data_IF_779194100142
#
_entry.id   IF_779194100142
#
_cell.length_a   1.000
_cell.length_b   1.000
_cell.length_c   1.000
_cell.angle_alpha   90.00
_cell.angle_beta   90.00
_cell.angle_gamma   90.00
#
_symmetry.space_group_name_H-M   'P 1'
#
loop_
_entity.id
_entity.type
_entity.pdbx_description
1 polymer ?
#
# COMPACT_ATOMS: atom_id res chain seq x y z
N UNK A 1 -15.57 22.20 20.83
CA UNK A 1 -16.53 22.25 19.72
C UNK A 1 -18.00 21.91 19.04
N UNK A 2 -18.11 22.75 18.37
CA UNK A 2 -19.68 22.58 18.16
C UNK A 2 -19.96 20.84 17.79
N UNK A 3 -21.05 20.45 18.19
CA UNK A 3 -21.30 18.85 17.91
C UNK A 3 -21.36 18.82 16.11
N UNK A 4 -21.21 17.85 15.40
CA UNK A 4 -21.56 17.59 13.78
C UNK A 4 -22.75 16.47 14.37
N UNK A 5 -23.50 16.03 13.18
CA UNK A 5 -24.23 14.82 12.80
C UNK A 5 -23.74 14.41 11.39
N UNK A 6 -23.55 13.03 11.54
CA UNK A 6 -23.30 12.72 10.35
C UNK A 6 -24.40 11.55 10.35
N UNK A 7 -24.82 11.17 9.12
CA UNK A 7 -25.74 10.43 9.35
C UNK A 7 -26.53 9.68 10.42
N UNK A 8 -27.22 10.88 11.19
CA UNK A 8 -27.70 10.33 12.25
C UNK A 8 -27.21 10.43 13.69
N UNK A 9 -25.62 9.99 13.74
CA UNK A 9 -24.41 9.88 13.96
C UNK A 9 -24.03 11.31 14.59
N UNK A 10 -24.33 11.59 16.03
CA UNK A 10 -23.66 13.17 16.67
C UNK A 10 -22.51 12.87 17.62
N UNK A 11 -21.31 13.65 16.79
CA UNK A 11 -20.11 13.33 17.08
C UNK A 11 -19.74 15.05 18.04
N UNK A 12 -19.32 14.38 19.27
CA UNK A 12 -18.75 15.27 20.15
C UNK A 12 -17.33 15.39 20.81
N UNK A 13 -17.33 16.35 21.78
CA UNK A 13 -16.00 16.46 22.47
C UNK A 13 -16.10 14.99 23.11
N UNK A 14 -17.16 14.44 23.85
CA UNK A 14 -17.15 13.66 24.82
C UNK A 14 -17.46 12.22 23.60
N UNK A 15 -17.39 12.14 22.43
CA UNK A 15 -17.34 10.75 21.71
C UNK A 15 -15.76 10.32 22.01
N UNK A 16 -15.99 8.59 22.43
CA UNK A 16 -15.23 8.19 21.83
C UNK A 16 -14.89 7.65 20.88
N UNK A 17 -13.69 7.86 20.05
CA UNK A 17 -13.37 7.69 18.53
C UNK A 17 -12.76 6.28 17.93
N UNK A 18 -12.57 5.81 19.39
CA UNK A 18 -11.81 4.71 19.07
C UNK A 18 -12.68 3.76 19.03
N UNK A 19 -13.22 3.94 20.14
CA UNK A 19 -14.48 2.74 20.23
C UNK A 19 -15.62 2.76 19.29
N UNK A 20 -15.65 4.12 18.30
CA UNK A 20 -17.15 4.47 17.80
C UNK A 20 -16.41 4.01 16.36
N UNK A 21 -14.59 3.79 16.25
CA UNK A 21 -14.14 3.74 14.79
C UNK A 21 -14.48 1.88 14.81
N UNK A 22 -13.90 1.58 16.12
CA UNK A 22 -14.03 -0.28 16.04
C UNK A 22 -15.51 -0.61 15.97
N UNK A 23 -16.57 -0.09 16.63
CA UNK A 23 -17.74 -0.91 16.24
C UNK A 23 -18.20 -0.55 14.63
N UNK A 24 -17.93 0.46 14.13
CA UNK A 24 -18.87 0.71 12.53
C UNK A 24 -17.75 -0.28 12.25
N UNK A 25 -16.24 -0.34 11.84
CA UNK A 25 -15.80 -1.23 11.24
C UNK A 25 -15.75 -2.51 11.35
N UNK A 26 -16.67 -3.23 12.81
CA UNK A 26 -16.86 -4.67 12.95
C UNK A 26 -18.40 -4.98 12.14
N UNK A 27 -18.74 -3.66 11.26
CA UNK A 27 -20.26 -4.09 11.05
C UNK A 27 -21.43 -3.39 12.10
N UNK A 28 -21.25 -4.04 13.54
CA UNK A 28 -22.00 -3.59 14.67
C UNK A 28 -22.77 -2.52 14.62
N UNK A 29 -23.65 -2.47 14.34
CA UNK A 29 -24.81 -1.66 14.40
C UNK A 29 -24.91 -0.72 13.75
N UNK A 30 -24.97 -0.85 12.31
CA UNK A 30 -26.06 -0.13 11.56
C UNK A 30 -26.26 1.45 11.16
N UNK A 31 -24.98 2.05 12.34
CA UNK A 31 -25.45 3.35 12.37
C UNK A 31 -24.86 4.15 11.41
N UNK A 32 -25.81 4.84 10.61
CA UNK A 32 -25.48 5.69 9.38
C UNK A 32 -24.76 5.32 7.96
N UNK A 33 -25.33 3.41 8.09
CA UNK A 33 -24.86 2.67 7.27
C UNK A 33 -25.95 3.22 6.20
N UNK A 34 -25.73 3.55 4.88
CA UNK A 34 -26.59 3.84 3.69
C UNK A 34 -26.59 2.71 2.90
N UNK A 35 -27.88 2.46 2.29
CA UNK A 35 -27.67 1.51 1.04
C UNK A 35 -27.01 1.27 0.07
N UNK A 36 -26.12 2.44 -0.39
CA UNK A 36 -24.99 2.61 -0.77
C UNK A 36 -23.84 1.87 -0.74
N UNK A 37 -23.94 1.61 1.22
CA UNK A 37 -22.21 1.24 1.44
C UNK A 37 -22.43 -0.63 1.02
N UNK A 38 -21.14 -0.52 0.50
CA UNK A 38 -20.64 -1.61 0.25
C UNK A 38 -19.80 -2.45 1.23
N UNK A 39 -19.22 -1.83 2.34
CA UNK A 39 -18.44 -2.00 3.04
C UNK A 39 -18.50 -1.44 4.87
N UNK A 40 -18.51 -2.13 5.98
CA UNK A 40 -18.70 -1.14 6.90
C UNK A 40 -17.38 -0.04 6.81
N UNK A 41 -16.45 0.49 6.26
CA UNK A 41 -15.44 1.17 5.89
C UNK A 41 -16.23 2.34 4.94
N UNK A 42 -16.86 2.36 4.16
CA UNK A 42 -17.51 3.16 3.81
C UNK A 42 -18.42 4.39 4.30
N UNK A 43 -18.80 3.75 5.48
CA UNK A 43 -19.28 4.84 6.46
C UNK A 43 -18.23 6.09 7.01
N UNK A 44 -16.71 5.19 7.31
CA UNK A 44 -15.84 5.87 7.79
C UNK A 44 -15.25 6.71 6.81
N UNK A 45 -15.31 6.43 5.73
CA UNK A 45 -14.67 7.34 4.35
C UNK A 45 -15.40 8.17 4.26
N UNK A 46 -17.35 8.08 4.47
CA UNK A 46 -18.14 9.46 3.85
C UNK A 46 -17.86 10.58 4.92
N UNK A 47 -17.99 10.03 6.83
CA UNK A 47 -17.71 10.78 7.58
C UNK A 47 -16.30 11.47 7.93
N UNK A 48 -15.05 10.86 7.65
CA UNK A 48 -13.84 11.67 7.52
C UNK A 48 -14.06 12.93 6.31
N UNK A 49 -14.40 12.55 5.04
CA UNK A 49 -14.59 13.53 4.65
C UNK A 49 -15.84 14.70 4.61
N UNK A 50 -16.44 14.60 5.48
CA UNK A 50 -17.32 15.59 5.67
C UNK A 50 -16.95 16.30 7.14
N UNK A 51 -15.93 15.60 7.86
CA UNK A 51 -15.54 16.31 9.15
C UNK A 51 -14.28 17.36 8.42
N UNK A 52 -13.34 16.99 7.15
CA UNK A 52 -12.29 17.89 6.51
C UNK A 52 -12.00 18.87 7.12
N UNK A 53 -10.85 19.06 7.93
CA UNK A 53 -10.93 20.14 8.10
C UNK A 53 -11.21 20.52 9.67
N UNK A 54 -11.98 19.74 10.41
CA UNK A 54 -12.21 20.12 11.70
C UNK A 54 -11.03 19.12 12.48
N UNK A 55 -11.30 19.27 13.85
CA UNK A 55 -10.40 18.24 14.43
C UNK A 55 -11.17 16.79 14.99
N UNK A 56 -12.35 16.90 14.61
CA UNK A 56 -13.21 15.61 14.36
C UNK A 56 -12.34 15.20 13.43
N UNK A 57 -12.04 15.02 12.35
CA UNK A 57 -11.62 14.48 11.47
C UNK A 57 -10.42 13.89 11.98
N UNK A 58 -9.44 14.20 12.50
CA UNK A 58 -8.33 14.07 12.86
C UNK A 58 -8.45 12.70 14.46
N UNK A 59 -9.74 12.91 14.99
CA UNK A 59 -10.02 12.25 16.09
C UNK A 59 -10.47 11.09 15.50
N UNK A 60 -11.51 10.97 14.45
CA UNK A 60 -11.97 9.63 13.80
C UNK A 60 -10.97 9.33 13.30
N UNK A 61 -9.89 9.61 12.56
CA UNK A 61 -8.57 8.50 11.88
C UNK A 61 -7.45 8.25 13.03
N UNK A 62 -7.42 9.25 13.87
CA UNK A 62 -6.62 8.17 15.40
C UNK A 62 -7.60 7.37 15.94
N UNK A 63 -9.05 7.34 16.03
CA UNK A 63 -9.80 6.05 16.02
C UNK A 63 -9.48 5.14 15.69
N UNK A 64 -9.54 4.76 14.06
CA UNK A 64 -9.22 4.07 12.91
C UNK A 64 -7.72 3.76 13.22
N UNK A 65 -6.56 4.39 13.56
CA UNK A 65 -5.54 3.74 13.78
C UNK A 65 -5.44 3.06 14.51
N UNK A 66 -5.97 3.16 16.24
CA UNK A 66 -6.40 2.70 17.35
C UNK A 66 -7.03 1.02 16.83
N UNK A 67 -7.21 0.90 15.46
CA UNK A 67 -7.93 -0.55 14.99
C UNK A 67 -6.90 -0.90 14.43
N UNK A 68 -5.83 -0.24 13.94
CA UNK A 68 -4.80 -1.25 13.43
C UNK A 68 -4.32 -2.57 14.71
N UNK A 69 -4.58 -2.65 15.58
CA UNK A 69 -4.09 -3.85 16.60
C UNK A 69 -5.02 -4.46 16.93
N UNK A 70 -6.83 -4.31 16.44
CA UNK A 70 -8.25 -4.79 17.08
C UNK A 70 -7.82 -6.59 16.73
N UNK A 71 -8.33 -7.38 17.59
CA UNK A 71 -8.26 -8.78 17.51
C UNK A 71 -8.69 -9.36 16.11
N UNK A 72 -9.42 -8.46 15.53
CA UNK A 72 -10.05 -9.19 15.00
C UNK A 72 -10.13 -8.78 12.75
N UNK A 73 -9.16 -9.83 12.56
CA UNK A 73 -8.68 -9.40 10.96
C UNK A 73 -9.38 -8.51 10.21
N UNK A 74 -10.56 -8.79 10.36
CA UNK A 74 -11.74 -7.90 9.32
C UNK A 74 -11.56 -6.09 9.76
N UNK A 75 -11.33 -5.99 11.16
CA UNK A 75 -11.32 -4.63 11.90
C UNK A 75 -9.87 -4.08 11.28
N UNK A 76 -8.53 -5.06 11.22
CA UNK A 76 -6.85 -4.77 10.68
C UNK A 76 -7.46 -4.16 9.30
N UNK A 77 -7.98 -5.19 8.34
CA UNK A 77 -7.83 -5.01 6.86
C UNK A 77 -8.36 -3.17 6.68
N UNK A 78 -10.25 -3.20 7.06
CA UNK A 78 -10.30 -2.12 6.65
C UNK A 78 -9.95 -0.80 7.33
N UNK A 79 -9.11 -0.77 8.28
CA UNK A 79 -8.01 0.01 8.91
C UNK A 79 -7.02 0.33 8.26
N UNK A 80 -6.65 -0.66 7.38
CA UNK A 80 -5.82 -0.42 6.72
C UNK A 80 -5.85 -0.30 5.17
N UNK A 81 -7.11 -0.55 4.80
CA UNK A 81 -7.69 0.36 3.65
C UNK A 81 -7.77 2.00 3.75
N UNK A 82 -8.44 2.24 4.74
CA UNK A 82 -8.88 3.77 5.34
C UNK A 82 -7.01 4.34 4.68
N UNK A 83 -6.04 3.82 5.77
CA UNK A 83 -4.79 4.77 5.81
C UNK A 83 -4.09 4.40 3.70
N UNK A 84 -4.42 3.57 3.51
CA UNK A 84 -4.12 3.54 1.98
C UNK A 84 -4.90 4.76 1.21
N UNK A 85 -6.42 4.99 1.49
CA UNK A 85 -6.89 5.61 0.97
C UNK A 85 -6.92 6.85 1.25
N UNK A 86 -6.43 7.43 2.50
CA UNK A 86 -6.01 8.72 3.53
C UNK A 86 -4.71 8.62 4.24
N UNK A 87 -3.77 8.42 2.86
CA UNK A 87 -2.67 8.87 3.49
C UNK A 87 -2.01 9.84 4.38
N UNK A 88 -2.27 10.78 4.13
CA UNK A 88 -2.10 12.09 5.18
C UNK A 88 -2.57 12.11 6.38
N UNK A 89 -3.98 11.31 6.74
CA UNK A 89 -4.48 11.60 8.26
C UNK A 89 -3.69 11.27 9.16
N UNK A 90 -4.53 11.66 10.26
CA UNK A 90 -3.64 11.58 11.54
C UNK A 90 -4.13 9.88 11.99
N UNK A 91 -2.66 9.77 12.77
CA UNK A 91 -2.87 8.44 13.27
C UNK A 91 -1.84 7.45 12.10
N UNK A 92 -1.31 8.65 11.42
CA UNK A 92 -0.56 7.52 9.99
C UNK A 92 0.68 7.13 10.83
N UNK A 93 1.31 7.45 11.57
CA UNK A 93 2.37 6.88 11.99
C UNK A 93 2.51 5.65 12.40
N UNK A 94 1.10 5.11 12.91
CA UNK A 94 0.85 3.79 13.26
C UNK A 94 1.34 3.08 12.50
N UNK A 95 0.69 3.17 11.15
CA UNK A 95 1.14 2.12 9.99
C UNK A 95 3.07 2.15 10.12
N UNK A 96 3.72 2.75 9.64
CA UNK A 96 5.39 3.19 10.22
C UNK A 96 6.00 2.19 11.54
N UNK A 97 5.24 2.60 12.58
CA UNK A 97 5.61 1.89 13.92
C UNK A 97 5.25 0.08 13.84
N UNK A 98 4.33 0.36 12.78
CA UNK A 98 3.88 -1.40 12.95
C UNK A 98 4.49 -1.84 11.56
N UNK A 99 5.02 -1.77 11.09
CA UNK A 99 6.19 -1.98 9.66
C UNK A 99 7.37 -2.16 10.40
N UNK A 100 8.02 -0.94 10.89
CA UNK A 100 9.24 -1.04 11.82
C UNK A 100 9.60 -1.97 13.46
N UNK A 101 8.24 -2.32 13.58
CA UNK A 101 8.22 -3.26 14.91
C UNK A 101 7.55 -4.80 14.60
N UNK A 102 6.96 -5.45 15.41
CA UNK A 102 5.95 -6.94 15.39
C UNK A 102 4.76 -6.37 14.70
N UNK A 103 5.49 -7.45 13.43
CA UNK A 103 4.28 -7.72 12.29
C UNK A 103 3.49 -9.10 12.57
N UNK A 104 2.99 -9.60 13.83
CA UNK A 104 2.84 -10.68 14.13
C UNK A 104 1.29 -10.96 14.06
N UNK A 105 0.89 -9.83 14.24
CA UNK A 105 -0.57 -9.56 13.73
C UNK A 105 -1.02 -9.51 12.19
N UNK A 106 -0.20 -9.48 11.40
CA UNK A 106 -0.35 -9.37 9.78
C UNK A 106 0.41 -10.65 9.23
N UNK A 107 1.27 -11.34 9.41
CA UNK A 107 2.00 -11.75 8.58
C UNK A 107 1.39 -13.32 8.77
N UNK A 108 1.05 -13.46 7.28
CA UNK A 108 0.02 -14.64 7.15
C UNK A 108 -1.01 -14.81 7.42
N UNK A 109 -1.77 -13.85 7.98
CA UNK A 109 -3.36 -13.59 8.19
C UNK A 109 -3.91 -12.92 6.72
N UNK A 110 -4.51 -13.76 6.55
CA UNK A 110 -5.58 -13.59 4.93
C UNK A 110 -6.34 -12.84 5.07
N UNK A 111 -6.13 -11.40 4.11
CA UNK A 111 -6.93 -10.39 4.38
C UNK A 111 -8.57 -10.45 3.71
N UNK A 112 -9.57 -10.62 4.61
CA UNK A 112 -10.78 -10.86 4.61
C UNK A 112 -11.47 -9.96 3.30
N UNK A 113 -11.06 -8.81 2.97
CA UNK A 113 -11.97 -7.80 1.91
C UNK A 113 -11.01 -8.19 1.08
N UNK A 114 -9.73 -8.48 0.71
CA UNK A 114 -9.03 -9.06 -1.17
C UNK A 114 -8.16 -10.27 -1.18
N UNK A 115 -9.48 -11.36 -1.48
CA UNK A 115 -8.80 -12.61 -1.27
C UNK A 115 -7.64 -12.71 -2.07
N UNK A 116 -6.23 -13.18 -1.70
CA UNK A 116 -5.20 -13.86 -2.24
C UNK A 116 -3.73 -12.82 -2.07
N UNK A 117 -4.58 -11.93 -1.12
CA UNK A 117 -3.15 -11.14 -0.31
C UNK A 117 -3.16 -11.09 1.46
N UNK A 118 -2.27 -11.15 1.90
CA UNK A 118 -2.06 -11.18 3.23
C UNK A 118 -2.53 -9.95 4.48
N UNK A 119 -2.53 -10.15 5.31
CA UNK A 119 -2.46 -8.23 6.24
C UNK A 119 -1.20 -7.26 6.39
N UNK A 120 -0.16 -8.22 6.03
CA UNK A 120 1.43 -7.71 5.61
C UNK A 120 1.71 -7.14 4.68
N UNK A 121 1.10 -7.99 3.45
CA UNK A 121 1.28 -6.86 2.47
C UNK A 121 0.12 -5.76 1.81
N UNK A 122 -1.26 -5.64 2.58
CA UNK A 122 -2.24 -4.50 3.23
C UNK A 122 -1.04 -3.43 3.70
N UNK A 123 -0.47 -3.63 4.86
CA UNK A 123 0.32 -2.93 6.06
C UNK A 123 1.49 -2.22 5.08
N UNK A 124 2.14 -3.21 4.20
CA UNK A 124 3.21 -2.44 2.98
C UNK A 124 2.31 -1.55 1.93
N UNK A 125 1.15 -1.90 2.07
CA UNK A 125 0.49 -1.36 1.25
C UNK A 125 0.00 0.68 1.06
N UNK A 126 -0.30 0.15 2.39
CA UNK A 126 -0.61 1.44 3.39
C UNK A 126 0.90 2.49 3.88
N UNK A 127 1.90 1.66 3.60
CA UNK A 127 3.20 2.53 3.54
C UNK A 127 3.44 3.12 2.51
N UNK A 128 3.43 2.40 1.29
CA UNK A 128 3.35 2.74 -0.07
C UNK A 128 2.49 4.23 0.03
N UNK A 129 1.26 3.97 0.13
CA UNK A 129 -0.01 5.19 0.13
C UNK A 129 1.01 6.18 0.55
N UNK A 130 1.61 6.20 1.74
CA UNK A 130 1.78 7.24 2.18
C UNK A 130 3.47 8.09 1.80
N UNK A 131 4.21 7.26 0.89
CA UNK A 131 5.15 7.33 0.16
C UNK A 131 4.63 8.49 -1.20
N UNK A 132 3.73 7.95 -1.65
CA UNK A 132 2.54 8.51 -2.55
C UNK A 132 2.25 9.77 -2.36
N UNK A 133 1.67 10.23 -1.32
CA UNK A 133 1.29 11.65 -0.85
C UNK A 133 2.50 12.07 -0.46
N UNK A 134 3.88 11.85 -0.11
CA UNK A 134 4.63 12.72 -0.19
C UNK A 134 5.15 13.46 -1.45
N UNK A 135 5.07 12.39 -2.63
CA UNK A 135 5.40 12.98 -3.94
C UNK A 135 4.69 14.14 -4.45
N UNK A 136 3.30 14.38 -3.79
CA UNK A 136 2.35 15.60 -4.73
C UNK A 136 1.94 16.37 -3.54
N UNK A 137 2.53 16.38 -1.99
CA UNK A 137 3.02 17.70 -1.37
C UNK A 137 3.89 18.31 -1.32
N UNK A 138 5.05 17.94 -2.84
CA UNK A 138 6.57 18.82 -3.10
C UNK A 138 7.01 19.38 -1.64
N UNK A 139 6.38 18.45 -0.37
CA UNK A 139 7.37 18.66 1.23
C UNK A 139 9.03 18.57 0.67
N UNK A 140 9.51 19.95 1.00
CA UNK A 140 10.93 19.81 0.73
C UNK A 140 11.88 18.99 1.88
N UNK A 141 10.99 19.08 3.01
CA UNK A 141 11.12 17.68 3.95
C UNK A 141 10.14 16.95 4.13
N UNK A 142 10.40 16.00 3.06
CA UNK A 142 9.68 14.53 3.14
C UNK A 142 10.03 13.98 4.39
N UNK A 143 9.34 12.78 4.82
CA UNK A 143 9.58 12.13 5.96
C UNK A 143 10.53 11.08 5.69
N UNK A 144 11.55 11.15 5.69
CA UNK A 144 12.43 10.33 5.46
C UNK A 144 12.78 9.04 5.97
N UNK A 145 11.78 9.20 7.17
CA UNK A 145 11.83 7.62 8.15
C UNK A 145 10.84 6.94 7.09
N UNK A 146 9.96 6.94 6.51
CA UNK A 146 8.97 6.64 5.80
C UNK A 146 9.75 5.71 4.02
N UNK A 147 10.80 6.68 3.67
CA UNK A 147 11.29 6.47 2.34
C UNK A 147 12.79 5.37 3.32
N UNK A 148 12.96 5.83 3.88
CA UNK A 148 14.38 4.74 4.71
C UNK A 148 13.47 3.31 5.25
N UNK A 149 12.35 3.39 5.88
CA UNK A 149 11.46 2.26 6.07
C UNK A 149 11.22 1.17 4.63
N UNK A 150 10.71 1.99 3.48
CA UNK A 150 10.62 1.05 2.37
C UNK A 150 11.24 0.94 1.44
N UNK A 151 12.50 1.51 1.80
CA UNK A 151 14.07 0.95 0.78
C UNK A 151 14.39 -0.07 2.01
N UNK A 152 14.24 -0.20 2.98
CA UNK A 152 14.70 -1.71 4.17
C UNK A 152 13.67 -2.90 3.53
N UNK A 153 12.22 -3.00 3.49
CA UNK A 153 11.58 -3.01 3.41
C UNK A 153 11.26 -4.09 2.22
N UNK A 154 11.81 -3.47 0.66
CA UNK A 154 11.47 -3.75 0.05
C UNK A 154 12.60 -4.69 -1.00
N UNK A 155 13.87 -4.62 0.33
CA UNK A 155 14.90 -5.59 -0.17
C UNK A 155 14.55 -7.30 0.84
N UNK A 156 13.86 -6.80 1.49
CA UNK A 156 12.93 -8.44 1.82
C UNK A 156 12.72 -9.29 1.30
N UNK A 157 12.79 -11.08 1.23
CA UNK A 157 12.35 -11.93 0.22
C UNK A 157 10.44 -11.32 0.65
N UNK A 158 9.92 -11.70 -0.59
CA UNK A 158 8.75 -11.62 -0.77
C UNK A 158 7.84 -9.75 -0.58
N UNK A 159 8.84 -8.93 -0.03
CA UNK A 159 7.96 -7.74 -0.01
C UNK A 159 8.29 -6.29 -0.81
N UNK A 160 8.89 -6.74 -2.03
CA UNK A 160 9.06 -5.88 -2.81
C UNK A 160 7.76 -5.00 -3.49
N UNK A 161 6.40 -6.00 -3.87
CA UNK A 161 5.20 -6.09 -4.67
C UNK A 161 4.53 -4.76 -4.14
N UNK A 162 4.19 -4.52 -2.88
CA UNK A 162 3.29 -3.76 -2.68
C UNK A 162 4.21 -2.07 -2.54
N UNK A 163 5.62 -1.80 -2.74
CA UNK A 163 5.90 -1.05 -2.39
C UNK A 163 6.72 -0.36 -3.35
N UNK A 164 7.02 -1.37 -4.71
CA UNK A 164 7.98 -1.21 -5.92
C UNK A 164 7.50 0.49 -6.64
N UNK A 165 6.07 0.36 -6.95
CA UNK A 165 5.82 1.53 -7.41
C UNK A 165 5.96 3.02 -7.05
N UNK A 166 5.39 2.59 -5.79
CA UNK A 166 5.34 3.92 -4.84
C UNK A 166 6.96 4.50 -5.04
N UNK A 167 8.14 3.32 -4.27
CA UNK A 167 9.28 4.07 -4.47
C UNK A 167 10.14 4.16 -5.74
N UNK A 168 9.58 3.70 -6.52
CA UNK A 168 10.15 4.24 -7.98
C UNK A 168 9.53 5.96 -8.23
N UNK A 169 8.36 6.15 -8.08
CA UNK A 169 8.03 7.76 -8.28
C UNK A 169 8.73 8.12 -7.04
N UNK A 170 9.28 7.91 -6.16
CA UNK A 170 9.92 8.73 -4.79
C UNK A 170 11.42 8.34 -4.95
N UNK A 171 12.22 8.20 -5.66
CA UNK A 171 13.80 7.47 -5.78
C UNK A 171 14.10 6.26 -7.03
N UNK A 172 13.71 6.90 -8.08
CA UNK A 172 13.63 5.63 -9.29
C UNK A 172 15.62 5.47 -9.13
N UNK A 173 16.03 6.72 -9.07
CA UNK A 173 17.68 5.59 -9.36
C UNK A 173 18.30 5.21 -7.90
N UNK A 174 17.66 5.23 -7.00
CA UNK A 174 18.01 4.34 -5.57
C UNK A 174 17.30 2.38 -5.99
N UNK A 175 15.77 2.82 -6.57
CA UNK A 175 15.65 1.92 -7.27
C UNK A 175 16.51 1.26 -8.21
N UNK A 176 16.80 1.55 -9.17
CA UNK A 176 17.68 1.37 -10.02
C UNK A 176 18.86 0.87 -9.83
N UNK A 177 19.58 1.29 -8.91
CA UNK A 177 20.80 1.16 -8.32
C UNK A 177 20.54 -0.78 -7.35
N UNK A 178 19.28 -0.55 -7.21
CA UNK A 178 18.95 -1.46 -5.57
C UNK A 178 18.12 -3.05 -6.64
N UNK A 179 18.19 -2.77 -8.22
CA UNK A 179 16.43 -3.68 -8.64
C UNK A 179 16.98 -5.05 -8.87
N UNK A 180 18.67 -5.65 -8.93
CA UNK A 180 19.03 -6.93 -8.72
C UNK A 180 18.68 -7.75 -7.43
N UNK A 181 18.83 -6.77 -6.26
CA UNK A 181 18.49 -7.12 -4.88
C UNK A 181 17.14 -7.22 -4.62
N UNK A 182 16.39 -6.41 -4.88
CA UNK A 182 15.61 -6.27 -5.12
C UNK A 182 14.73 -7.60 -5.88
N UNK A 183 15.11 -7.95 -6.86
CA UNK A 183 14.19 -9.07 -7.46
C UNK A 183 14.89 -10.05 -6.96
N UNK A 184 16.42 -10.26 -6.72
CA UNK A 184 16.26 -11.67 -5.73
C UNK A 184 15.65 -11.93 -4.69
N UNK A 185 15.30 -11.06 -3.93
CA UNK A 185 14.16 -10.85 -3.12
C UNK A 185 12.82 -11.10 -3.27
N UNK A 186 12.10 -10.48 -4.49
CA UNK A 186 11.23 -10.77 -4.69
C UNK A 186 10.80 -10.98 -6.36
N UNK A 187 10.73 -12.03 -6.80
CA UNK A 187 11.07 -12.19 -8.28
C UNK A 187 9.94 -12.16 -9.16
N UNK A 188 8.73 -12.08 -8.40
CA UNK A 188 7.68 -11.73 -8.93
C UNK A 188 7.81 -9.97 -9.20
N UNK A 189 8.04 -9.15 -8.74
CA UNK A 189 8.87 -7.51 -8.55
C UNK A 189 9.60 -6.94 -10.27
N UNK A 190 10.01 -8.37 -10.79
CA UNK A 190 11.40 -7.78 -11.86
C UNK A 190 10.08 -6.90 -13.15
N UNK A 191 8.90 -7.51 -13.52
CA UNK A 191 8.19 -6.94 -14.46
C UNK A 191 7.64 -5.68 -14.18
N UNK A 192 7.13 -5.94 -12.92
CA UNK A 192 6.78 -4.42 -12.13
C UNK A 192 7.93 -3.16 -12.52
N UNK A 193 9.21 -3.81 -11.98
CA UNK A 193 10.20 -2.87 -11.79
C UNK A 193 10.19 -2.30 -13.43
N UNK A 194 11.04 -3.07 -14.31
CA UNK A 194 10.86 -2.65 -15.41
C UNK A 194 9.63 -1.87 -16.67
N UNK A 195 8.49 -1.69 -16.35
CA UNK A 195 7.30 -1.38 -16.47
C UNK A 195 7.86 -0.04 -15.92
N UNK A 196 7.66 0.10 -14.34
CA UNK A 196 7.96 1.57 -13.99
C UNK A 196 9.18 2.39 -13.89
N UNK A 197 10.25 1.65 -14.43
CA UNK A 197 11.37 2.49 -15.06
C UNK A 197 11.93 2.98 -16.57
N UNK A 198 10.60 2.11 -17.13
CA UNK A 198 10.63 2.27 -18.53
C UNK A 198 10.49 3.80 -19.27
N UNK A 199 9.42 4.61 -18.58
CA UNK A 199 8.93 6.46 -18.75
C UNK A 199 10.36 7.23 -18.17
N UNK A 200 11.38 7.13 -17.19
CA UNK A 200 12.66 7.58 -17.19
C UNK A 200 14.05 7.19 -17.81
N UNK A 201 14.00 6.01 -18.33
CA UNK A 201 15.33 5.36 -18.96
C UNK A 201 15.26 4.19 -19.66
N UNK A 202 16.34 3.86 -20.51
CA UNK A 202 16.29 2.32 -21.21
C UNK A 202 16.94 1.66 -20.75
N UNK A 203 15.46 0.47 -20.36
CA UNK A 203 15.47 -0.18 -19.04
C UNK A 203 16.35 -2.06 -19.99
N UNK A 204 16.52 -1.81 -21.05
CA UNK A 204 17.53 -3.04 -21.70
C UNK A 204 18.58 -3.35 -20.97
N UNK A 205 19.52 -2.41 -20.65
CA UNK A 205 20.54 -2.65 -19.57
C UNK A 205 20.29 -3.20 -18.61
N UNK A 206 19.16 -3.08 -17.71
CA UNK A 206 19.02 -3.63 -16.35
C UNK A 206 18.32 -5.14 -16.68
N UNK A 207 17.04 -4.77 -17.67
CA UNK A 207 16.73 -5.99 -17.70
C UNK A 207 17.59 -7.54 -18.16
N UNK A 208 18.77 -6.91 -19.14
CA UNK A 208 19.72 -7.86 -18.86
C UNK A 208 20.36 -8.68 -18.11
N UNK A 209 20.26 -7.84 -16.22
CA UNK A 209 20.77 -8.07 -15.46
C UNK A 209 19.50 -9.42 -14.39
N UNK A 210 18.52 -8.51 -14.51
CA UNK A 210 17.46 -9.09 -13.33
C UNK A 210 16.52 -10.12 -14.10
N UNK A 211 16.96 -10.19 -15.70
CA UNK A 211 15.53 -11.10 -16.61
C UNK A 211 15.83 -12.56 -15.66
N UNK A 212 17.00 -13.22 -15.80
CA UNK A 212 17.26 -14.50 -14.70
C UNK A 212 17.04 -14.38 -13.60
N UNK A 213 16.57 -13.24 -12.74
CA UNK A 213 16.52 -13.46 -11.93
C UNK A 213 14.75 -14.02 -11.41
N UNK A 214 13.94 -13.97 -12.34
CA UNK A 214 12.44 -13.63 -12.75
C UNK A 214 11.67 -15.09 -12.90
N UNK A 215 12.57 -16.31 -13.31
CA UNK A 215 12.19 -17.30 -13.85
C UNK A 215 11.37 -18.30 -12.80
N UNK A 216 9.96 -18.13 -13.31
CA UNK A 216 8.95 -19.20 -11.92
C UNK A 216 7.98 -18.23 -11.85
N UNK A 217 7.84 -16.87 -12.56
CA UNK A 217 7.14 -15.74 -12.40
C UNK A 217 6.25 -15.92 -13.59
N UNK A 218 5.04 -16.80 -13.53
CA UNK A 218 4.14 -17.27 -14.51
C UNK A 218 3.18 -15.75 -14.88
N UNK A 219 3.76 -14.31 -14.31
CA UNK A 219 2.77 -13.39 -15.07
C UNK A 219 4.07 -12.46 -15.80
N UNK A 220 5.45 -12.86 -15.79
CA UNK A 220 6.65 -11.99 -16.11
C UNK A 220 5.86 -11.55 -17.64
N UNK A 221 5.68 -12.53 -18.89
CA UNK A 221 5.78 -12.30 -20.08
C UNK A 221 4.20 -11.40 -19.99
N UNK A 222 3.37 -11.61 -19.66
CA UNK A 222 1.87 -10.76 -19.53
C UNK A 222 1.90 -9.66 -18.93
N UNK A 223 2.39 -9.28 -18.23
CA UNK A 223 2.95 -7.71 -17.30
C UNK A 223 3.62 -7.12 -18.47
N UNK A 224 4.97 -7.84 -19.04
CA UNK A 224 5.54 -6.75 -20.01
C UNK A 224 4.68 -6.90 -21.18
N UNK A 225 4.05 -7.72 -22.11
CA UNK A 225 3.60 -7.75 -23.31
C UNK A 225 2.21 -6.31 -23.46
N UNK A 226 2.04 -6.51 -21.85
CA UNK A 226 0.80 -5.52 -21.73
C UNK A 226 1.35 -4.07 -21.35
N UNK A 227 2.29 -4.14 -20.71
CA UNK A 227 2.90 -2.39 -20.14
C UNK A 227 3.72 -2.40 -20.46
N UNK A 228 4.71 -2.59 -21.32
CA UNK A 228 6.01 -1.67 -21.40
C UNK A 228 5.28 -1.06 -22.84
N UNK A 229 5.44 -0.28 -23.19
CA UNK A 229 4.47 1.28 -24.22
C UNK A 229 5.64 0.39 -25.60
N UNK A 230 7.41 0.90 -26.09
CA UNK A 230 7.51 0.78 -26.46
C UNK A 230 7.76 -1.05 -27.23
N UNK A 231 7.42 -1.08 -28.23
CA UNK A 231 6.96 -2.95 -28.85
C UNK A 231 8.53 -3.28 -29.45
N UNK A 232 9.43 -2.41 -29.88
CA UNK A 232 10.84 -2.82 -30.10
C UNK A 232 11.69 -3.72 -28.82
N UNK A 233 11.48 -2.53 -27.20
CA UNK A 233 12.05 -3.19 -26.13
C UNK A 233 10.83 -3.84 -25.93
N UNK A 234 9.67 -4.30 -25.81
CA UNK A 234 8.80 -5.21 -25.00
C UNK A 234 9.61 -6.65 -26.09
N UNK A 235 9.74 -7.08 -27.37
CA UNK A 235 9.87 -7.91 -27.71
C UNK A 235 11.37 -8.43 -27.21
N UNK A 236 12.02 -7.40 -27.34
CA UNK A 236 13.57 -7.67 -26.61
C UNK A 236 13.67 -8.05 -25.90
N UNK A 237 12.98 -7.48 -24.44
CA UNK A 237 12.59 -8.46 -23.17
C UNK A 237 12.07 -9.12 -23.07
N UNK A 238 11.19 -9.87 -23.76
CA UNK A 238 10.43 -11.45 -23.70
C UNK A 238 11.15 -12.33 -24.88
N UNK A 239 12.10 -11.72 -25.16
CA UNK A 239 13.02 -12.80 -26.04
C UNK A 239 14.38 -12.95 -25.03
N UNK A 240 15.05 -12.10 -24.20
CA UNK A 240 15.84 -12.46 -22.99
C UNK A 240 15.37 -13.02 -21.85
N UNK A 241 13.96 -12.62 -21.42
CA UNK A 241 13.64 -13.72 -20.86
C UNK A 241 13.48 -15.12 -20.58
N UNK A 242 13.13 -15.82 -22.33
CA UNK A 242 13.09 -16.94 -22.86
C UNK A 242 14.41 -17.20 -22.66
N UNK A 243 15.01 -16.49 -23.67
CA UNK A 243 16.25 -16.98 -23.51
C UNK A 243 17.22 -17.17 -22.48
N UNK A 244 16.76 -17.18 -21.63
CA UNK A 244 17.62 -17.24 -20.03
C UNK A 244 16.61 -18.49 -19.29
N UNK A 245 15.49 -18.89 -19.24
CA UNK A 245 14.78 -20.28 -19.25
C UNK A 245 15.58 -21.86 -19.29
N UNK A 246 16.08 -22.18 -18.51
CA UNK A 246 17.13 -23.48 -18.45
C UNK A 246 15.90 -24.30 -19.33
N UNK A 247 16.93 -24.90 -20.51
CA UNK A 247 16.43 -25.82 -21.54
C UNK A 247 16.10 -26.96 -20.03
N UNK A 248 14.86 -27.59 -20.01
CA UNK A 248 14.30 -29.01 -18.99
C UNK A 248 14.85 -30.39 -19.93
#
# INVERSE_FOLDING_TARGET
>A
MTPRIIDGVTLSDQTDFGLLARDVLRGAGGMGALRSDNQPLDWILRAYRELAGSPYADRLSEGVAACLTASEPEVRAQALIFFQSNPRAAGRERVRDLVAGDRSLFRGVLDPVHPGTDLDWQLLAALAAQLGAQLEAQLEAGDARTLDLARREVLKPGRAAPLIAALTGVDADWVRAHAEDIVRGTPAAGATLLIQLQAATDVLPLARRITRLCHGDPRFELDVGRFIDDIATREQLLDLFRDSTPSS
#
